data_IF_319197449541
#
_entry.id   IF_319197449541
#
_cell.length_a   1.000
_cell.length_b   1.000
_cell.length_c   1.000
_cell.angle_alpha   90.00
_cell.angle_beta   90.00
_cell.angle_gamma   90.00
#
_symmetry.space_group_name_H-M   'P 1'
#
loop_
_entity.id
_entity.type
_entity.pdbx_description
1 polymer ?
#
# COMPACT_ATOMS: atom_id res chain seq x y z
N UNK A 1 6.85 -25.28 -1.07
CA UNK A 1 7.27 -23.79 -1.55
C UNK A 1 8.30 -23.73 -2.48
N UNK A 2 8.26 -23.10 -3.60
CA UNK A 2 8.72 -22.88 -4.77
C UNK A 2 10.05 -22.31 -4.26
N UNK A 3 10.70 -22.75 -5.05
CA UNK A 3 12.22 -22.08 -4.98
C UNK A 3 12.23 -20.50 -5.38
N UNK A 4 13.14 -20.14 -4.69
CA UNK A 4 13.47 -18.60 -4.48
C UNK A 4 14.07 -18.29 -5.67
N UNK A 5 13.12 -17.69 -6.91
CA UNK A 5 13.98 -17.15 -8.04
C UNK A 5 14.66 -15.80 -7.86
N UNK A 6 15.83 -15.74 -8.44
CA UNK A 6 16.68 -14.47 -9.02
C UNK A 6 16.01 -13.67 -9.83
N UNK A 7 16.08 -12.68 -9.63
CA UNK A 7 15.50 -11.26 -10.46
C UNK A 7 16.50 -10.34 -10.81
N UNK A 8 16.85 -9.65 -11.55
CA UNK A 8 17.67 -8.41 -11.65
C UNK A 8 16.78 -7.02 -11.68
N UNK A 9 16.78 -6.26 -10.56
CA UNK A 9 16.31 -5.00 -10.82
C UNK A 9 16.86 -3.68 -11.17
N UNK A 10 16.75 -2.93 -12.01
CA UNK A 10 17.53 -1.29 -12.04
C UNK A 10 16.72 -0.43 -11.34
N UNK A 11 18.10 0.43 -10.57
CA UNK A 11 17.28 1.32 -9.33
C UNK A 11 18.21 2.52 -9.30
N UNK A 12 17.57 3.17 -9.81
CA UNK A 12 18.32 5.01 -9.47
C UNK A 12 19.23 5.01 -8.38
N UNK A 13 20.24 5.51 -8.90
CA UNK A 13 21.22 5.79 -7.56
C UNK A 13 21.29 6.34 -6.21
N UNK A 14 20.47 7.46 -6.34
CA UNK A 14 19.61 7.89 -4.90
C UNK A 14 18.37 7.01 -4.44
N UNK A 15 18.13 5.98 -4.95
CA UNK A 15 16.95 4.95 -4.20
C UNK A 15 17.86 4.12 -4.03
N UNK A 16 18.71 3.31 -4.88
CA UNK A 16 19.97 2.15 -4.04
C UNK A 16 20.27 2.59 -2.86
N UNK A 17 21.15 3.64 -2.91
CA UNK A 17 21.20 4.46 -1.69
C UNK A 17 20.36 4.39 -0.61
N UNK A 18 19.48 5.08 -0.72
CA UNK A 18 18.59 5.01 0.13
C UNK A 18 17.84 3.55 0.56
N UNK A 19 17.42 2.55 0.13
CA UNK A 19 17.51 1.05 0.02
C UNK A 19 18.44 0.51 1.14
N UNK A 20 20.01 0.49 0.28
CA UNK A 20 21.32 0.20 1.66
C UNK A 20 20.71 0.60 3.09
N UNK A 21 20.97 1.94 2.70
CA UNK A 21 20.64 2.77 4.57
C UNK A 21 19.84 1.73 5.13
N UNK A 22 18.74 1.61 4.56
CA UNK A 22 16.77 0.90 5.38
C UNK A 22 17.67 -0.52 5.98
N UNK A 23 18.19 -1.37 4.56
CA UNK A 23 18.34 -2.36 4.84
C UNK A 23 19.42 -2.82 6.22
N UNK A 24 20.64 -1.63 6.48
CA UNK A 24 21.41 -2.00 7.71
C UNK A 24 21.05 -1.59 8.89
N UNK A 25 19.66 -0.51 8.82
CA UNK A 25 19.17 -0.13 9.50
C UNK A 25 18.15 -1.12 10.35
N UNK A 26 18.03 -1.97 9.40
CA UNK A 26 16.76 -3.18 9.58
C UNK A 26 17.42 -4.31 9.89
N UNK A 27 18.99 -4.34 10.31
CA UNK A 27 19.78 -5.53 10.16
C UNK A 27 19.57 -6.54 9.32
N UNK A 28 19.00 -5.99 8.19
CA UNK A 28 18.57 -6.93 7.16
C UNK A 28 19.68 -7.06 5.68
N UNK A 29 19.28 -8.14 4.36
CA UNK A 29 20.26 -7.71 3.03
C UNK A 29 19.24 -7.16 2.44
N UNK A 30 19.70 -6.36 1.63
CA UNK A 30 19.15 -5.62 0.16
C UNK A 30 18.31 -6.70 -0.01
N UNK A 31 18.41 -7.54 -0.46
CA UNK A 31 17.61 -8.61 -1.17
C UNK A 31 16.36 -9.06 -0.38
N UNK A 32 16.28 -9.10 0.55
CA UNK A 32 15.27 -9.45 1.82
C UNK A 32 14.40 -7.89 1.92
N UNK A 33 15.20 -7.15 1.87
CA UNK A 33 14.14 -5.52 2.16
C UNK A 33 13.16 -5.21 1.31
N UNK A 34 14.14 -5.94 -0.21
CA UNK A 34 13.25 -5.39 -1.09
C UNK A 34 12.18 -6.22 -1.63
N UNK A 35 12.62 -7.49 -1.42
CA UNK A 35 11.17 -8.61 -1.28
C UNK A 35 10.09 -8.02 -0.47
N UNK A 36 10.36 -7.82 1.29
CA UNK A 36 9.53 -7.16 1.90
C UNK A 36 8.52 -6.87 1.13
N UNK A 37 9.30 -5.14 0.99
CA UNK A 37 8.79 -3.82 0.47
C UNK A 37 7.74 -4.25 -1.03
N UNK A 38 8.17 -5.08 -1.96
CA UNK A 38 7.40 -5.55 -3.25
C UNK A 38 6.29 -6.64 -2.47
N UNK A 39 6.36 -7.59 -1.19
CA UNK A 39 5.30 -8.54 -0.67
C UNK A 39 4.27 -6.93 -0.24
N UNK A 40 4.75 -6.16 0.57
CA UNK A 40 3.87 -5.40 1.47
C UNK A 40 2.82 -4.14 0.32
N UNK A 41 3.66 -3.95 -0.69
CA UNK A 41 3.06 -3.64 -1.75
C UNK A 41 1.43 -3.76 -2.22
N UNK A 42 2.22 -5.31 -2.97
CA UNK A 42 1.03 -6.33 -3.46
C UNK A 42 0.01 -6.47 -2.23
N UNK A 43 0.12 -6.68 -1.04
CA UNK A 43 -1.22 -6.64 -0.04
C UNK A 43 -1.59 -6.01 -0.11
N UNK A 44 -1.57 -4.41 0.37
CA UNK A 44 -2.40 -3.14 0.12
C UNK A 44 -2.87 -2.94 -1.06
N UNK A 45 -2.43 -3.66 -2.74
CA UNK A 45 -2.56 -3.14 -3.22
C UNK A 45 -4.47 -4.47 -3.44
N UNK A 46 -3.62 -5.98 -2.58
CA UNK A 46 -5.24 -6.69 -2.55
C UNK A 46 -6.27 -5.96 -2.19
N UNK A 47 -5.68 -5.30 -0.40
CA UNK A 47 -6.42 -4.95 0.45
C UNK A 47 -7.46 -3.86 -0.11
N UNK A 48 -7.04 -2.93 -1.06
CA UNK A 48 -7.56 -2.13 -1.22
C UNK A 48 -9.07 -2.49 -2.52
N UNK A 49 -8.60 -3.89 -3.11
CA UNK A 49 -9.68 -4.07 -4.12
C UNK A 49 -10.16 -5.03 -3.38
N UNK A 50 -9.96 -5.59 -2.40
CA UNK A 50 -11.55 -6.10 -1.45
C UNK A 50 -12.14 -5.22 -0.64
N UNK A 51 -12.02 -4.17 -0.48
CA UNK A 51 -12.47 -2.67 -0.28
C UNK A 51 -13.03 -2.13 -0.76
N UNK A 52 -12.85 -2.35 -2.44
CA UNK A 52 -13.86 -1.89 -3.47
C UNK A 52 -14.63 -2.81 -3.46
N UNK A 53 -14.48 -4.00 -3.34
CA UNK A 53 -15.84 -5.09 -3.97
C UNK A 53 -16.20 -5.24 -3.08
N UNK A 54 -15.98 -4.91 -1.19
CA UNK A 54 -17.15 -5.11 -0.65
C UNK A 54 -18.04 -4.31 -0.20
N UNK A 55 -17.39 -2.92 -1.16
CA UNK A 55 -18.61 -1.40 -0.97
C UNK A 55 -19.11 -1.80 -2.32
N UNK A 56 -18.92 -2.20 -3.32
CA UNK A 56 -19.47 -1.96 -4.77
C UNK A 56 -21.60 -2.49 -4.33
N UNK A 57 -21.71 -2.77 -3.22
CA UNK A 57 -22.94 -2.75 -3.17
C UNK A 57 -23.66 -1.63 -2.64
N UNK A 58 -22.80 -0.80 -2.07
CA UNK A 58 -23.08 0.51 -1.20
C UNK A 58 -24.08 1.62 -2.50
N UNK A 59 -24.88 2.14 -1.76
CA UNK A 59 -25.61 3.17 -2.69
C UNK A 59 -24.66 4.34 -2.47
N UNK A 60 -25.40 4.83 -3.65
CA UNK A 60 -24.43 5.62 -4.14
C UNK A 60 -24.97 7.68 -3.08
N UNK A 61 -24.42 8.39 -2.41
CA UNK A 61 -25.52 9.14 -2.17
C UNK A 61 -24.78 10.93 -2.52
N UNK A 62 -25.96 11.66 -2.56
CA UNK A 62 -25.01 13.29 -3.21
C UNK A 62 -24.72 13.78 -1.38
N UNK A 63 -24.04 14.43 -2.53
CA UNK A 63 -23.17 15.22 -2.12
C UNK A 63 -24.10 16.25 -0.57
N UNK A 64 -25.11 16.63 -1.55
CA UNK A 64 -26.04 17.54 0.14
C UNK A 64 -26.58 16.75 0.73
N UNK A 65 -27.17 15.53 0.89
CA UNK A 65 -27.45 14.47 1.49
C UNK A 65 -26.35 14.56 2.85
N UNK A 66 -25.41 14.15 2.48
CA UNK A 66 -24.05 14.25 3.20
C UNK A 66 -24.10 15.38 4.22
N UNK A 67 -23.91 16.59 3.37
CA UNK A 67 -23.73 18.02 4.10
C UNK A 67 -25.31 17.87 5.31
N UNK A 68 -26.26 17.63 4.74
CA UNK A 68 -27.43 17.97 5.54
C UNK A 68 -27.16 17.04 7.04
N UNK A 69 -26.40 15.61 6.72
CA UNK A 69 -26.33 14.80 7.85
C UNK A 69 -25.14 15.46 8.60
N UNK A 70 -23.92 15.95 8.28
CA UNK A 70 -23.31 16.52 8.53
C UNK A 70 -23.35 17.57 9.94
N UNK A 71 -24.30 18.68 9.65
CA UNK A 71 -24.98 19.63 9.46
C UNK A 71 -25.92 19.21 11.47
N UNK A 72 -26.87 18.17 10.79
CA UNK A 72 -27.48 17.61 12.09
C UNK A 72 -27.24 17.03 12.96
N UNK A 73 -25.53 16.01 12.81
CA UNK A 73 -24.30 15.55 13.87
C UNK A 73 -23.69 16.96 14.21
N UNK A 74 -23.87 17.64 13.92
CA UNK A 74 -22.92 18.92 14.28
C UNK A 74 -21.56 19.42 14.35
N UNK A 75 -20.96 18.60 13.49
CA UNK A 75 -20.04 18.68 12.79
C UNK A 75 -19.69 19.58 11.87
N UNK A 76 -20.58 20.08 11.58
CA UNK A 76 -20.73 21.59 10.44
C UNK A 76 -21.67 22.57 10.71
#
# INVERSE_FOLDING_TARGET
MGARKKTTVYLEPEILKAAKLRAVEADQSLAEYLREAVVAQLAEDLDDIEIAKKRKKEPRISLEDVLKDLRKSGLI
#
